data_IF_427648729045
#
_entry.id   IF_427648729045
#
_cell.length_a   1.000
_cell.length_b   1.000
_cell.length_c   1.000
_cell.angle_alpha   90.00
_cell.angle_beta   90.00
_cell.angle_gamma   90.00
#
_symmetry.space_group_name_H-M   'P 1'
#
loop_
_entity.id
_entity.type
_entity.pdbx_description
1 polymer ?
#
# COMPACT_ATOMS: atom_id res chain seq x y z
N UNK A 1 5.81 10.21 -18.40
CA UNK A 1 6.80 9.13 -17.59
C UNK A 1 5.61 8.11 -18.16
N UNK A 2 5.42 6.93 -18.80
CA UNK A 2 4.85 5.89 -18.14
C UNK A 2 4.77 4.98 -17.36
N UNK A 3 3.66 4.73 -16.52
CA UNK A 3 4.38 3.77 -15.18
C UNK A 3 3.72 2.46 -15.57
N UNK A 4 4.67 1.72 -15.75
CA UNK A 4 4.13 -0.01 -16.04
C UNK A 4 4.55 -0.41 -14.78
N UNK A 5 3.81 -1.71 -14.13
CA UNK A 5 4.10 -2.92 -13.43
C UNK A 5 5.27 -3.13 -13.36
N UNK A 6 5.76 -3.40 -12.10
CA UNK A 6 7.29 -4.06 -11.86
C UNK A 6 7.13 -5.97 -12.38
N UNK A 7 5.58 -6.41 -11.95
CA UNK A 7 5.53 -8.02 -12.04
C UNK A 7 5.20 -8.37 -13.43
N UNK A 8 5.94 -9.13 -13.95
CA UNK A 8 5.72 -9.87 -14.95
C UNK A 8 4.79 -11.12 -14.71
N UNK A 9 3.84 -11.19 -15.43
CA UNK A 9 3.13 -12.45 -15.56
C UNK A 9 2.95 -13.27 -16.73
N UNK A 10 3.29 -14.76 -16.30
CA UNK A 10 3.12 -15.95 -17.80
C UNK A 10 1.49 -16.42 -18.10
N UNK A 11 0.62 -16.05 -16.96
CA UNK A 11 -0.97 -15.70 -17.57
C UNK A 11 -1.74 -14.88 -16.90
N UNK A 12 -2.02 -14.11 -18.25
CA UNK A 12 -3.14 -12.74 -17.54
C UNK A 12 -3.93 -13.17 -17.47
N UNK A 13 -4.21 -14.22 -17.81
CA UNK A 13 -6.32 -14.74 -17.67
C UNK A 13 -6.56 -15.20 -16.30
N UNK A 14 -5.66 -15.20 -15.36
CA UNK A 14 -5.95 -15.87 -14.08
C UNK A 14 -5.68 -14.22 -13.20
N UNK A 15 -5.35 -13.12 -13.61
CA UNK A 15 -4.62 -12.28 -13.00
C UNK A 15 -5.60 -11.09 -13.00
N UNK A 16 -5.82 -10.54 -11.57
CA UNK A 16 -6.02 -8.69 -11.89
C UNK A 16 -5.47 -7.97 -11.46
N UNK A 17 -5.20 -6.52 -12.01
CA UNK A 17 -3.81 -5.82 -11.68
C UNK A 17 -5.12 -4.26 -10.96
N UNK A 18 -3.93 -3.95 -10.59
CA UNK A 18 -4.66 -2.53 -9.87
C UNK A 18 -3.40 -1.58 -9.40
N UNK A 19 -3.67 0.10 -9.47
CA UNK A 19 -2.57 1.19 -9.59
C UNK A 19 -3.02 2.33 -8.88
N UNK A 20 -2.68 2.54 -8.07
CA UNK A 20 -2.92 3.80 -7.42
C UNK A 20 -1.99 4.87 -7.51
N UNK A 21 -2.36 5.92 -8.17
CA UNK A 21 -1.03 6.84 -8.37
C UNK A 21 -0.75 8.09 -8.21
N UNK A 22 0.33 8.53 -7.77
CA UNK A 22 0.11 10.12 -7.15
C UNK A 22 0.05 10.17 -5.82
N UNK A 23 -0.59 9.62 -4.99
CA UNK A 23 -1.19 9.16 -3.75
C UNK A 23 -0.23 10.11 -2.82
N UNK A 24 -0.86 10.75 -2.21
CA UNK A 24 -0.66 11.72 -1.14
C UNK A 24 -0.15 10.81 0.42
N UNK A 25 0.56 10.00 0.36
CA UNK A 25 0.99 9.21 1.61
C UNK A 25 2.14 9.38 1.78
N UNK A 26 2.92 8.38 2.59
CA UNK A 26 4.15 8.96 3.15
C UNK A 26 5.04 7.28 2.69
N UNK A 27 5.82 7.68 1.83
CA UNK A 27 6.54 6.37 0.94
C UNK A 27 7.27 5.20 2.00
N UNK A 28 7.43 5.43 3.08
CA UNK A 28 8.26 4.98 4.21
C UNK A 28 7.18 3.84 5.03
N UNK A 29 6.08 4.24 5.03
CA UNK A 29 4.75 3.96 5.93
C UNK A 29 3.87 3.03 4.81
N UNK A 30 3.88 3.60 3.84
CA UNK A 30 3.30 2.71 2.44
C UNK A 30 4.17 1.55 1.88
N UNK A 31 5.50 1.84 2.23
CA UNK A 31 5.91 0.56 1.95
C UNK A 31 6.26 -0.81 2.86
N UNK A 32 5.87 -0.19 4.48
CA UNK A 32 5.80 -1.27 5.87
C UNK A 32 3.95 -2.12 5.13
N UNK A 33 3.47 -1.16 4.93
CA UNK A 33 1.77 -1.57 4.70
C UNK A 33 1.83 -2.45 3.84
N UNK A 34 2.66 -2.20 3.21
CA UNK A 34 2.59 -3.20 1.50
C UNK A 34 3.25 -4.46 2.34
N UNK A 35 4.39 -4.41 2.65
CA UNK A 35 5.11 -5.62 3.07
C UNK A 35 4.36 -6.26 4.14
N UNK A 36 3.12 -6.42 4.61
CA UNK A 36 2.45 -6.58 6.10
C UNK A 36 1.19 -7.46 5.05
N UNK A 37 0.92 -7.02 4.14
CA UNK A 37 -0.62 -7.49 2.88
C UNK A 37 -0.11 -8.30 2.01
N UNK A 38 1.66 -8.25 1.90
CA UNK A 38 1.91 -9.26 0.53
C UNK A 38 2.12 -10.89 1.09
N UNK A 39 0.93 -11.38 0.00
CA UNK A 39 1.19 -12.79 0.44
C UNK A 39 0.08 -13.31 0.96
N UNK A 40 -0.89 -12.28 1.52
CA UNK A 40 -2.40 -12.64 2.33
C UNK A 40 -3.36 -12.82 1.13
N UNK A 41 -4.51 -13.31 1.55
CA UNK A 41 -5.77 -13.23 0.92
C UNK A 41 -6.37 -11.70 0.77
N UNK A 42 -6.85 -11.61 -0.50
CA UNK A 42 -7.59 -10.43 -0.83
C UNK A 42 -8.55 -9.48 0.40
N UNK A 43 -9.37 -10.53 1.42
CA UNK A 43 -10.56 -10.25 2.19
C UNK A 43 -9.64 -10.15 3.53
N UNK A 44 -8.51 -10.92 3.54
CA UNK A 44 -7.74 -10.30 5.03
C UNK A 44 -7.13 -9.51 5.01
N UNK A 45 -6.48 -8.99 3.71
CA UNK A 45 -5.47 -7.84 4.05
C UNK A 45 -6.78 -6.47 3.59
N UNK A 46 -7.60 -6.65 3.24
CA UNK A 46 -8.95 -5.32 3.57
C UNK A 46 -9.11 -5.56 4.89
N UNK A 47 -10.02 -6.47 5.73
CA UNK A 47 -10.04 -6.74 7.00
C UNK A 47 -8.82 -5.96 7.99
N UNK A 48 -7.49 -6.68 8.15
CA UNK A 48 -6.33 -6.19 7.91
C UNK A 48 -5.74 -4.74 8.24
N UNK A 49 -6.51 -4.01 6.99
CA UNK A 49 -6.52 -2.73 6.76
C UNK A 49 -7.30 -1.61 7.36
N UNK A 50 -8.62 -2.18 7.71
CA UNK A 50 -9.64 -2.12 8.23
C UNK A 50 -9.54 -2.01 9.57
N UNK A 51 -8.93 -2.82 10.09
CA UNK A 51 -8.60 -2.69 11.91
C UNK A 51 -7.37 -2.06 12.15
N UNK A 52 -6.65 -1.57 11.15
CA UNK A 52 -5.26 -0.44 11.32
C UNK A 52 -6.09 1.07 11.21
N UNK A 53 -7.07 0.98 10.45
CA UNK A 53 -8.08 2.05 10.45
C UNK A 53 -8.55 2.68 11.69
N UNK A 54 -9.18 1.50 12.66
CA UNK A 54 -10.03 1.71 13.77
C UNK A 54 -8.71 1.95 14.93
N UNK A 55 -7.50 1.56 14.84
CA UNK A 55 -6.49 1.88 15.65
C UNK A 55 -6.49 0.09 16.50
N UNK A 56 -6.96 -0.70 16.23
CA UNK A 56 -7.17 -2.15 16.56
C UNK A 56 -5.92 -2.78 16.54
N UNK A 57 -5.83 -3.20 15.32
CA UNK A 57 -4.24 -3.51 15.04
C UNK A 57 -3.26 -2.69 14.34
N UNK A 58 -1.92 -2.73 15.32
CA UNK A 58 -0.88 -2.45 14.70
C UNK A 58 0.01 -2.93 13.56
N UNK A 59 0.35 -1.73 12.65
CA UNK A 59 1.49 -2.40 12.00
C UNK A 59 2.84 -2.76 12.19
N UNK A 60 3.44 -3.77 12.23
CA UNK A 60 5.22 -4.35 12.71
C UNK A 60 5.71 -3.33 11.85
N UNK A 61 6.63 -2.49 12.04
CA UNK A 61 7.43 -1.53 11.23
C UNK A 61 9.20 -2.85 11.28
N UNK A 62 8.86 -3.65 10.36
CA UNK A 62 10.18 -4.24 9.44
C UNK A 62 11.53 -3.32 9.56
N UNK A 63 11.12 -2.69 8.26
CA UNK A 63 11.71 -1.41 7.71
C UNK A 63 11.68 0.02 8.74
N UNK A 64 12.26 0.92 7.90
CA UNK A 64 11.89 2.41 8.87
C UNK A 64 11.60 2.65 9.84
N UNK A 65 12.25 1.26 11.33
CA UNK A 65 11.87 1.42 12.79
C UNK A 65 12.40 2.91 13.61
N UNK A 66 13.54 3.89 12.58
CA UNK A 66 14.37 3.99 13.89
C UNK A 66 13.28 5.19 14.79
N UNK A 67 13.29 5.11 15.90
CA UNK A 67 12.26 6.31 16.74
C UNK A 67 11.12 5.80 16.81
N UNK A 68 11.03 4.72 16.56
CA UNK A 68 9.15 4.08 16.65
C UNK A 68 9.39 2.84 17.94
N UNK A 69 8.28 3.33 18.78
CA UNK A 69 7.42 2.73 19.80
C UNK A 69 7.57 1.41 19.95
N UNK A 70 7.58 0.54 20.97
CA UNK A 70 7.52 -0.88 20.87
C UNK A 70 5.69 -0.71 21.25
N UNK A 71 5.06 -1.71 20.75
CA UNK A 71 3.70 -1.75 21.08
C UNK A 71 3.44 -3.22 21.93
N UNK A 72 2.48 -3.01 22.98
CA UNK A 72 2.01 -4.39 23.74
C UNK A 72 1.41 -5.39 22.94
N UNK A 73 2.42 -6.59 23.17
CA UNK A 73 2.73 -8.05 22.44
C UNK A 73 3.17 -7.78 21.11
N UNK A 74 4.24 -6.80 20.93
CA UNK A 74 4.96 -6.52 19.45
C UNK A 74 5.62 -6.24 19.26
N UNK A 75 6.72 -6.11 18.32
CA UNK A 75 7.67 -5.48 17.68
C UNK A 75 7.67 -3.99 17.52
N UNK A 76 8.27 -3.00 17.20
CA UNK A 76 8.12 -1.43 16.89
C UNK A 76 7.39 -1.26 15.59
N UNK A 77 5.66 -0.56 15.86
CA UNK A 77 4.83 -0.59 15.38
C UNK A 77 4.35 0.69 15.39
N UNK A 78 3.39 1.11 14.59
CA UNK A 78 2.57 2.32 14.22
C UNK A 78 1.25 1.36 13.62
N UNK A 79 0.24 2.58 13.59
CA UNK A 79 -1.26 3.10 12.73
C UNK A 79 -0.98 3.70 11.77
N UNK A 80 -0.37 3.28 10.93
CA UNK A 80 -0.51 4.35 9.84
C UNK A 80 -2.01 4.70 8.92
N UNK A 81 -2.84 5.09 9.35
CA UNK A 81 -4.30 5.31 8.96
C UNK A 81 -4.35 6.14 7.74
N UNK A 82 -3.42 6.61 7.12
CA UNK A 82 -3.40 7.46 5.98
C UNK A 82 -3.07 6.05 4.92
N UNK A 83 -2.08 5.65 5.06
CA UNK A 83 -1.31 4.84 3.82
C UNK A 83 -2.69 3.74 4.03
N UNK A 84 -2.92 3.34 5.19
CA UNK A 84 -4.15 2.59 4.96
C UNK A 84 -5.16 2.44 4.29
N UNK A 85 -5.91 3.74 4.55
CA UNK A 85 -7.11 4.47 4.52
C UNK A 85 -6.84 4.22 2.70
N UNK A 86 -5.95 4.78 2.12
CA UNK A 86 -5.74 4.77 0.69
C UNK A 86 -5.32 3.67 -0.03
N UNK A 87 -4.87 3.02 0.42
CA UNK A 87 -3.92 1.31 -0.11
C UNK A 87 -5.70 0.50 -0.05
N UNK A 88 -6.08 1.05 0.70
CA UNK A 88 -7.74 0.09 1.03
C UNK A 88 -8.68 1.03 -0.08
N UNK A 89 -8.49 1.63 -0.92
CA UNK A 89 -9.37 2.12 -2.33
C UNK A 89 -8.66 1.59 -3.33
N UNK A 90 -7.36 1.23 -3.18
CA UNK A 90 -6.50 0.52 -4.06
C UNK A 90 -7.26 -1.23 -4.83
N UNK A 91 -6.97 -1.95 -3.25
CA UNK A 91 -7.98 -3.02 -3.22
C UNK A 91 -9.07 -3.24 -3.39
N UNK A 92 -10.14 -2.42 -3.12
CA UNK A 92 -11.63 -2.34 -3.67
C UNK A 92 -11.11 -2.25 -5.02
N UNK A 93 -10.62 -1.55 -5.41
CA UNK A 93 -10.72 -1.33 -7.06
C UNK A 93 -10.25 -2.53 -7.91
N UNK A 94 -9.33 -3.31 -6.98
CA UNK A 94 -8.89 -4.29 -7.30
C UNK A 94 -10.02 -5.39 -7.70
N UNK A 95 -10.37 -5.70 -6.28
CA UNK A 95 -11.87 -6.69 -6.12
C UNK A 95 -12.75 -6.17 -7.27
N UNK A 96 -13.28 -5.17 -7.81
CA UNK A 96 -14.41 -4.39 -9.27
C UNK A 96 -13.30 -5.15 -10.25
N UNK A 97 -12.29 -4.95 -10.41
CA UNK A 97 -11.47 -5.62 -11.67
C UNK A 97 -11.55 -6.90 -11.58
N UNK A 98 -11.28 -7.90 -10.55
CA UNK A 98 -11.38 -9.21 -10.57
C UNK A 98 -12.95 -9.56 -11.04
N UNK A 99 -13.71 -9.26 -10.34
CA UNK A 99 -15.22 -9.28 -10.80
C UNK A 99 -15.59 -8.96 -12.11
N UNK A 100 -15.21 -8.04 -12.42
CA UNK A 100 -14.99 -8.10 -14.24
C UNK A 100 -14.53 -8.95 -14.80
N UNK A 101 -13.27 -9.68 -14.75
CA UNK A 101 -13.12 -10.64 -15.85
C UNK A 101 -13.15 -11.84 -14.84
N UNK A 102 -14.21 -12.12 -14.07
CA UNK A 102 -14.84 -13.19 -13.65
C UNK A 102 -13.84 -14.43 -13.25
N UNK A 103 -13.33 -13.86 -12.15
CA UNK A 103 -12.59 -14.50 -11.28
C UNK A 103 -13.05 -14.69 -9.80
N UNK A 104 -12.74 -15.55 -9.51
CA UNK A 104 -13.53 -15.82 -8.25
C UNK A 104 -12.77 -15.08 -6.80
N UNK A 105 -13.58 -14.00 -5.99
CA UNK A 105 -13.05 -13.16 -5.24
C UNK A 105 -12.92 -13.70 -4.02
N UNK A 106 -13.32 -14.84 -3.65
CA UNK A 106 -12.74 -15.60 -2.34
C UNK A 106 -11.44 -16.38 -2.45
N UNK A 107 -11.38 -16.78 -3.67
CA UNK A 107 -9.99 -17.21 -3.71
C UNK A 107 -8.74 -15.90 -4.40
N UNK A 108 -8.69 -15.26 -4.21
CA UNK A 108 -8.00 -13.93 -4.73
C UNK A 108 -6.32 -13.93 -3.79
N UNK A 109 -5.78 -14.03 -4.12
CA UNK A 109 -4.01 -13.42 -3.19
C UNK A 109 -3.54 -12.82 -4.05
N UNK A 110 -2.96 -11.59 -2.92
CA UNK A 110 -1.99 -10.87 -3.25
C UNK A 110 -0.36 -11.62 -3.71
N UNK A 111 0.48 -11.57 -4.95
CA UNK A 111 0.97 -11.83 -5.33
C UNK A 111 2.13 -11.20 -5.27
N UNK A 112 1.67 -9.66 -5.78
CA UNK A 112 2.69 -8.75 -6.00
C UNK A 112 2.14 -7.28 -5.45
N UNK A 113 2.29 -6.94 -4.41
CA UNK A 113 2.19 -5.56 -3.84
C UNK A 113 3.67 -4.35 -3.78
N UNK A 114 3.34 -3.43 -4.05
CA UNK A 114 4.95 -2.81 -4.13
C UNK A 114 4.67 -1.24 -4.28
N UNK A 115 5.30 -0.42 -3.11
CA UNK A 115 4.81 1.41 -3.26
C UNK A 115 6.19 2.23 -3.83
N UNK A 116 5.84 2.49 -4.95
CA UNK A 116 7.15 2.95 -5.67
C UNK A 116 7.37 4.81 -5.20
N UNK A 117 8.26 5.44 -5.09
CA UNK A 117 8.50 6.74 -5.24
C UNK A 117 7.67 7.78 -6.08
N UNK A 118 6.61 8.45 -6.44
CA UNK A 118 6.38 9.35 -7.35
C UNK A 118 6.99 10.64 -7.13
N UNK A 119 6.51 11.60 -7.67
CA UNK A 119 7.09 13.02 -7.81
C UNK A 119 6.97 14.13 -6.48
N UNK A 120 8.11 14.85 -6.02
CA UNK A 120 8.21 15.17 -4.81
C UNK A 120 7.58 16.80 -4.63
N UNK A 121 6.09 16.96 -4.29
CA UNK A 121 6.02 18.24 -4.20
C UNK A 121 6.73 19.19 -3.72
N UNK A 122 7.55 20.22 -4.09
CA UNK A 122 7.94 20.91 -3.25
C UNK A 122 7.41 22.67 -2.88
N UNK A 123 7.29 22.70 -1.72
CA UNK A 123 6.88 24.57 -1.22
C UNK A 123 8.07 25.11 -0.51
N UNK A 124 7.96 26.26 -0.77
CA UNK A 124 8.40 26.91 -0.05
C UNK A 124 8.58 27.18 1.48
N UNK A 125 9.61 27.30 2.40
CA UNK A 125 9.38 27.41 3.45
C UNK A 125 8.70 29.21 4.15
N UNK A 126 8.00 29.74 4.53
CA UNK A 126 7.88 30.48 5.28
C UNK A 126 9.07 31.43 5.54
N UNK A 127 9.11 32.62 5.78
CA UNK A 127 10.20 33.87 6.29
C UNK A 127 11.52 33.46 4.94
N UNK A 128 11.47 33.48 4.22
CA UNK A 128 12.72 32.78 3.19
C UNK A 128 13.56 32.21 3.24
N UNK A 129 13.46 31.13 4.26
CA UNK A 129 13.75 29.97 4.83
C UNK A 129 14.87 29.28 3.65
N UNK A 130 15.98 28.86 3.24
CA UNK A 130 16.27 28.03 2.36
C UNK A 130 15.79 26.65 1.51
N UNK A 131 15.69 26.15 3.18
CA UNK A 131 14.97 24.61 3.02
C UNK A 131 13.82 24.57 2.29
N UNK A 132 13.95 23.52 1.31
CA UNK A 132 12.14 23.36 1.14
C UNK A 132 11.85 22.52 1.64
N UNK A 133 10.65 22.84 1.83
CA UNK A 133 9.65 21.43 2.31
C UNK A 133 9.11 20.42 1.09
N UNK A 134 9.47 19.20 1.27
CA UNK A 134 8.71 18.16 0.12
C UNK A 134 7.78 17.58 0.58
N UNK A 135 6.78 17.11 0.21
CA UNK A 135 5.56 16.21 0.50
C UNK A 135 5.76 15.12 -0.60
N UNK A 136 6.21 13.83 -0.48
CA UNK A 136 6.61 12.67 -1.53
C UNK A 136 5.31 12.15 -1.67
N UNK A 137 4.83 12.02 -3.34
CA UNK A 137 3.59 11.01 -3.78
C UNK A 137 4.15 9.99 -3.98
N UNK A 138 3.28 8.64 -3.75
CA UNK A 138 3.44 7.37 -4.07
C UNK A 138 2.50 6.71 -4.84
N UNK A 139 3.25 6.03 -5.81
CA UNK A 139 2.69 5.27 -6.50
C UNK A 139 2.64 3.34 -5.91
N UNK A 140 1.21 3.19 -6.03
CA UNK A 140 1.03 1.48 -4.95
C UNK A 140 0.61 0.94 -6.02
N UNK A 141 1.04 -0.42 -6.84
CA UNK A 141 1.07 -1.48 -7.75
C UNK A 141 0.06 -3.00 -6.88
N UNK A 142 -0.10 -3.08 -7.39
CA UNK A 142 -1.23 -4.57 -6.74
C UNK A 142 -1.56 -5.24 -7.68
N UNK A 143 -0.93 -6.88 -7.30
CA UNK A 143 -1.33 -7.94 -8.39
C UNK A 143 -1.69 -8.88 -7.47
N UNK A 144 -3.34 -9.46 -7.93
CA UNK A 144 -3.87 -10.76 -7.52
C UNK A 144 -4.03 -11.84 -8.76
N UNK A 145 -3.64 -12.98 -8.16
CA UNK A 145 -3.86 -14.20 -9.07
C UNK A 145 -4.88 -15.23 -7.87
N UNK A 146 -5.92 -15.76 -8.75
CA UNK A 146 -6.69 -16.86 -8.43
C UNK A 146 -5.97 -18.50 -8.44
N UNK A 147 -6.14 -18.82 -6.88
CA UNK A 147 -5.63 -19.88 -6.83
C UNK A 147 -6.85 -21.15 -6.53
#
# INVERSE_FOLDING_TARGET
MELRYSYDSRDESRIAKSMGRDMNISFKDAVVVCDKIRGMMLSDAISTLKSTQLLKEPIVYNKFRKGVGHRKGSSPGKYPVKPASSILTVLMSLESNAEYKGLDTERLKIVHIQAKEGVSRKRRKPKGRWRMWSADLVHVEVVVEEI
#
